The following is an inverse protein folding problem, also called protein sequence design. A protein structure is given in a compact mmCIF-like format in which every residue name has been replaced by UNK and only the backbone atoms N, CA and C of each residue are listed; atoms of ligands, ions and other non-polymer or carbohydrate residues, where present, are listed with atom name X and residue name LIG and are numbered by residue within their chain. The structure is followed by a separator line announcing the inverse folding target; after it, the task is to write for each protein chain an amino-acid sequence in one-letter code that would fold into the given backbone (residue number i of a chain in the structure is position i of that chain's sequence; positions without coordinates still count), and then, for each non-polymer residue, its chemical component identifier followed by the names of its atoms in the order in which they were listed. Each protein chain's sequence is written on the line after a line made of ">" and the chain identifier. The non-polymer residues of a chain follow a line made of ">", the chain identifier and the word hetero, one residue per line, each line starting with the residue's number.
data_IF_063609375719
#
_entry.id   IF_063609375719
#
_cell.length_a   1.000
_cell.length_b   1.000
_cell.length_c   1.000
_cell.angle_alpha   90.00
_cell.angle_beta   90.00
_cell.angle_gamma   90.00
#
_symmetry.space_group_name_H-M   'P 1'
#
loop_
_entity.id
_entity.type
_entity.pdbx_description
1 polymer ?
#
# COMPACT_ATOMS: atom_id res chain seq x y z
N UNK A 1 -0.08 7.71 9.25
CA UNK A 1 0.27 6.09 9.12
C UNK A 1 -0.43 6.01 7.40
N UNK A 2 -1.54 6.37 7.25
CA UNK A 2 -1.90 6.28 6.01
C UNK A 2 -1.11 6.25 4.92
N UNK A 3 -0.81 7.87 4.50
CA UNK A 3 0.48 7.78 3.71
C UNK A 3 1.60 7.37 3.33
N UNK A 4 2.16 6.99 5.00
CA UNK A 4 3.10 5.81 4.55
C UNK A 4 2.79 4.14 4.25
N UNK A 5 1.59 4.08 4.59
CA UNK A 5 1.31 2.82 4.12
C UNK A 5 1.07 2.93 2.21
N UNK A 6 0.14 3.79 1.62
CA UNK A 6 0.19 4.23 0.60
C UNK A 6 1.63 4.68 -0.25
N UNK A 7 2.83 4.85 0.80
CA UNK A 7 4.06 5.02 -0.28
C UNK A 7 4.61 3.76 0.16
N UNK A 8 4.22 2.89 0.68
CA UNK A 8 5.41 1.57 1.04
C UNK A 8 6.65 1.93 2.59
N UNK A 9 6.44 3.29 3.06
CA UNK A 9 7.44 3.55 4.25
C UNK A 9 7.09 3.06 5.73
N UNK A 10 8.48 2.33 5.97
CA UNK A 10 8.15 1.95 7.48
C UNK A 10 8.10 3.04 8.68
N UNK A 11 8.50 4.45 8.45
CA UNK A 11 8.22 5.03 9.16
C UNK A 11 7.31 6.23 9.05
N UNK A 12 6.46 6.63 9.90
CA UNK A 12 5.96 8.09 10.10
C UNK A 12 6.41 8.75 9.61
N UNK A 13 6.12 9.80 8.66
CA UNK A 13 6.48 11.28 8.72
C UNK A 13 6.59 11.87 10.07
N UNK A 14 7.57 12.80 10.06
CA UNK A 14 7.19 13.78 11.47
C UNK A 14 6.04 14.84 11.98
N UNK A 15 5.47 15.13 12.45
CA UNK A 15 4.52 15.49 13.40
C UNK A 15 4.38 17.18 12.41
N UNK A 16 5.42 17.80 12.19
CA UNK A 16 5.74 18.87 12.13
C UNK A 16 5.33 19.15 10.07
N UNK A 17 5.88 18.06 9.41
CA UNK A 17 5.84 18.13 7.66
C UNK A 17 4.46 17.43 7.74
N UNK A 18 3.85 16.50 8.87
CA UNK A 18 2.39 15.41 8.93
C UNK A 18 1.29 17.28 9.05
N UNK A 19 1.72 17.59 10.40
CA UNK A 19 0.76 19.15 10.72
C UNK A 19 0.54 20.25 9.17
N UNK A 20 1.61 20.28 8.92
CA UNK A 20 2.01 21.48 7.90
C UNK A 20 1.23 21.25 6.71
N UNK A 21 1.06 19.92 6.46
CA UNK A 21 0.12 18.81 5.34
C UNK A 21 -0.95 18.81 5.29
N UNK A 22 -1.57 18.49 6.84
CA UNK A 22 -3.05 18.95 7.08
C UNK A 22 -4.08 20.33 7.24
N UNK A 23 -3.04 21.55 7.47
CA UNK A 23 -3.65 22.52 7.32
C UNK A 23 -3.36 23.12 5.91
N UNK A 24 -2.38 22.81 4.86
CA UNK A 24 -2.54 23.03 3.68
C UNK A 24 -3.70 22.09 3.00
N UNK A 25 -3.90 20.98 3.22
CA UNK A 25 -5.61 20.03 2.98
C UNK A 25 -7.16 21.51 3.20
N UNK A 26 -6.76 22.10 4.49
CA UNK A 26 -8.20 22.86 5.01
C UNK A 26 -8.44 23.64 4.24
N UNK A 27 -7.35 24.35 3.46
CA UNK A 27 -7.68 26.01 2.80
C UNK A 27 -8.22 25.46 1.34
N UNK A 28 -7.69 24.43 0.65
CA UNK A 28 -7.96 24.16 -0.46
C UNK A 28 -7.48 23.06 -1.24
N UNK A 29 -7.54 22.82 -2.69
CA UNK A 29 -6.83 21.80 -3.44
C UNK A 29 -5.46 21.48 -3.42
N UNK A 30 -4.92 20.65 -3.08
CA UNK A 30 -3.62 20.68 -3.07
C UNK A 30 -2.97 19.29 -4.31
N UNK A 31 -1.98 19.72 -4.82
CA UNK A 31 -0.66 18.44 -4.92
C UNK A 31 0.35 18.71 -4.06
N UNK A 32 0.69 17.51 -3.17
CA UNK A 32 2.11 17.58 -2.88
C UNK A 32 2.56 16.04 -2.33
N UNK A 33 3.61 15.79 -2.11
CA UNK A 33 4.16 14.71 -1.76
C UNK A 33 4.86 14.73 -0.35
N UNK A 34 4.47 13.41 0.18
CA UNK A 34 4.72 13.07 1.79
C UNK A 34 4.59 11.51 2.06
N UNK A 35 5.82 10.88 2.54
CA UNK A 35 6.15 9.72 2.92
C UNK A 35 5.78 9.20 1.59
N UNK A 36 6.33 9.51 0.19
CA UNK A 36 6.21 8.50 -0.92
C UNK A 36 5.16 8.52 -1.62
N UNK A 37 4.43 9.16 -1.13
CA UNK A 37 2.77 9.21 -1.36
C UNK A 37 2.06 11.06 -1.73
N UNK A 38 1.54 10.99 -2.97
CA UNK A 38 1.15 11.83 -3.75
C UNK A 38 -0.20 12.14 -3.16
N UNK A 39 -0.78 13.02 -2.65
CA UNK A 39 -1.98 13.35 -1.99
C UNK A 39 -2.45 14.57 -2.94
N UNK A 40 -3.34 13.82 -3.58
CA UNK A 40 -4.21 15.43 -4.57
C UNK A 40 -5.26 15.67 -4.42
N UNK A 41 -5.65 16.86 -3.60
CA UNK A 41 -7.06 16.61 -3.00
C UNK A 41 -7.46 18.17 -4.36
N UNK A 42 -8.49 17.52 -4.67
CA UNK A 42 -9.45 18.48 -5.47
C UNK A 42 -10.95 18.31 -4.51
N UNK A 43 -11.98 19.49 -5.54
CA UNK A 43 -13.36 19.17 -5.16
C UNK A 43 -14.25 17.78 -5.42
N UNK A 44 -13.55 17.18 -5.81
CA UNK A 44 -14.20 15.76 -6.23
C UNK A 44 -13.76 14.99 -4.90
N UNK A 45 -12.91 15.26 -4.44
CA UNK A 45 -12.49 14.48 -2.92
C UNK A 45 -10.82 14.40 -3.14
N UNK A 46 -10.28 13.54 -2.07
CA UNK A 46 -8.43 13.75 -1.83
C UNK A 46 -7.96 12.06 -2.38
N UNK A 47 -7.19 12.38 -3.07
CA UNK A 47 -6.92 10.63 -4.00
C UNK A 47 -5.15 10.64 -3.49
N UNK A 48 -5.18 9.77 -2.73
CA UNK A 48 -3.63 9.07 -2.43
C UNK A 48 -3.20 7.58 -3.71
N UNK A 49 -1.68 7.95 -4.16
CA UNK A 49 -1.14 7.24 -4.83
C UNK A 49 0.13 7.15 -4.63
N UNK A 50 1.09 6.33 -4.42
CA UNK A 50 2.52 5.90 -4.79
C UNK A 50 2.91 6.64 -6.10
N UNK A 51 4.09 7.62 -5.50
CA UNK A 51 5.04 8.38 -6.34
C UNK A 51 5.56 7.95 -7.44
N UNK A 52 5.98 8.10 -8.51
CA UNK A 52 6.36 7.32 -9.56
C UNK A 52 8.32 7.34 -9.34
N UNK A 53 8.39 8.68 -8.45
CA UNK A 53 9.72 8.17 -7.83
C UNK A 53 10.67 7.02 -7.55
N UNK A 54 12.03 7.04 -7.84
CA UNK A 54 12.45 5.77 -7.05
C UNK A 54 11.41 4.60 -6.93
N UNK A 55 10.96 4.11 -7.87
CA UNK A 55 10.10 2.75 -7.35
C UNK A 55 11.41 1.33 -8.24
N UNK A 56 11.31 0.40 -7.62
CA UNK A 56 12.12 -0.77 -7.76
C UNK A 56 12.59 -0.86 -9.30
N UNK A 57 13.54 -1.24 -9.29
CA UNK A 57 14.07 -1.74 -11.15
C UNK A 57 12.89 -2.97 -11.02
N UNK A 58 13.35 -3.54 -12.34
CA UNK A 58 13.07 -4.99 -12.53
C UNK A 58 13.72 -6.13 -11.99
N UNK A 59 13.01 -7.02 -11.16
CA UNK A 59 13.65 -7.97 -10.58
C UNK A 59 13.18 -9.83 -10.67
N UNK A 60 14.16 -10.68 -10.22
CA UNK A 60 13.10 -11.55 -9.84
C UNK A 60 12.27 -11.90 -8.86
N UNK A 61 11.20 -12.12 -9.00
CA UNK A 61 9.73 -12.17 -8.10
C UNK A 61 10.62 -13.55 -7.18
N UNK A 62 10.61 -12.97 -5.50
CA UNK A 62 10.79 -13.90 -4.92
C UNK A 62 9.42 -14.15 -3.73
N UNK A 63 9.09 -15.75 -3.44
CA UNK A 63 7.71 -15.87 -2.65
C UNK A 63 8.11 -15.11 -1.06
N UNK A 64 7.26 -14.67 -0.99
CA UNK A 64 6.85 -13.80 0.48
C UNK A 64 7.62 -13.01 0.19
N UNK A 65 8.16 -11.96 -0.66
CA UNK A 65 8.68 -10.61 -1.00
C UNK A 65 7.56 -9.49 -0.56
N UNK A 66 7.79 -8.82 -0.07
CA UNK A 66 7.66 -7.45 -0.10
C UNK A 66 8.19 -6.36 -1.19
N UNK A 67 7.18 -6.16 -2.11
CA UNK A 67 7.66 -4.94 -2.83
C UNK A 67 6.84 -3.65 -2.57
N UNK A 68 7.95 -3.52 -2.83
CA UNK A 68 8.54 -1.27 -2.24
C UNK A 68 8.07 -0.75 -1.03
N UNK A 69 6.86 -2.07 -0.15
CA UNK A 69 6.76 -2.00 1.40
C UNK A 69 5.25 -2.35 1.28
N UNK A 70 4.77 -1.86 0.24
CA UNK A 70 3.17 -1.79 0.06
C UNK A 70 2.58 -3.09 -0.82
N UNK A 71 3.43 -3.98 -0.97
CA UNK A 71 2.21 -5.24 -1.70
C UNK A 71 3.31 -6.42 -0.75
N UNK A 72 2.82 -7.54 -0.74
CA UNK A 72 3.85 -8.88 0.08
C UNK A 72 2.50 -9.60 -1.62
N UNK A 73 3.93 -10.44 -1.56
CA UNK A 73 3.39 -11.34 -3.18
C UNK A 73 3.78 -13.03 -2.99
N UNK A 74 2.63 -13.66 -3.00
CA UNK A 74 2.70 -15.04 -2.72
C UNK A 74 2.75 -16.05 -4.01
N UNK A 75 3.93 -16.26 -4.53
CA UNK A 75 4.02 -17.53 -5.69
C UNK A 75 3.88 -18.63 -5.89
N UNK A 76 3.36 -19.73 -4.56
CA UNK A 76 3.05 -21.09 -4.12
C UNK A 76 3.73 -21.56 -5.29
N UNK A 77 5.43 -21.57 -5.15
CA UNK A 77 5.91 -22.06 -6.27
C UNK A 77 6.15 -22.05 -7.60
N UNK A 78 5.64 -21.14 -8.02
CA UNK A 78 5.51 -20.54 -9.21
C UNK A 78 6.66 -19.68 -9.36
N UNK A 79 7.74 -19.63 -9.13
CA UNK A 79 8.87 -18.54 -9.17
C UNK A 79 9.92 -19.07 -10.64
N UNK A 80 9.20 -19.79 -11.37
CA UNK A 80 10.61 -19.99 -12.74
C UNK A 80 10.46 -18.76 -13.67
N UNK A 81 11.19 -18.13 -13.65
CA UNK A 81 11.44 -17.35 -14.54
C UNK A 81 10.62 -15.88 -14.29
N UNK A 82 9.76 -15.84 -13.17
CA UNK A 82 8.98 -14.82 -13.37
C UNK A 82 9.90 -13.21 -13.06
N UNK A 83 9.55 -11.95 -13.25
CA UNK A 83 10.16 -10.70 -13.42
C UNK A 83 8.96 -10.10 -12.26
N UNK A 84 9.37 -9.40 -11.22
CA UNK A 84 8.43 -8.51 -10.44
C UNK A 84 8.89 -6.95 -11.09
N UNK A 85 8.17 -6.02 -11.60
CA UNK A 85 8.61 -4.63 -11.98
C UNK A 85 7.21 -3.92 -12.12
N UNK A 86 7.27 -2.35 -11.82
CA UNK A 86 6.13 -1.43 -12.19
C UNK A 86 5.05 -1.75 -13.66
N UNK A 87 4.05 -1.87 -13.50
CA UNK A 87 3.28 -1.91 -14.46
C UNK A 87 3.94 -0.58 -15.56
N UNK A 88 3.68 -0.07 -15.06
CA UNK A 88 4.26 1.66 -15.97
C UNK A 88 3.23 2.21 -16.88
N UNK A 89 3.28 3.63 -17.31
CA UNK A 89 2.71 4.16 -17.65
C UNK A 89 1.71 3.67 -18.67
N UNK A 90 2.28 3.03 -19.87
CA UNK A 90 2.15 2.44 -21.33
C UNK A 90 1.11 1.44 -21.08
N UNK A 91 1.50 0.20 -19.65
CA UNK A 91 0.10 -0.83 -19.78
C UNK A 91 -0.73 -0.37 -18.51
N UNK A 92 -0.40 0.73 -17.74
CA UNK A 92 -1.36 1.07 -17.14
C UNK A 92 -2.45 2.30 -17.75
N UNK A 93 -1.86 3.08 -18.96
CA UNK A 93 -3.10 3.65 -19.80
C UNK A 93 -4.39 2.73 -20.03
N UNK A 94 -3.91 1.20 -20.25
CA UNK A 94 -4.84 0.67 -21.66
C UNK A 94 -5.94 0.04 -20.44
N UNK A 95 -5.57 -0.15 -18.59
CA UNK A 95 -5.95 -0.58 -17.82
C UNK A 95 -6.91 0.17 -16.76
N UNK A 96 -7.12 1.67 -17.02
CA UNK A 96 -7.17 2.56 -16.02
C UNK A 96 -8.71 2.99 -16.33
N UNK A 97 -9.72 1.87 -16.20
CA UNK A 97 -11.54 2.36 -16.03
C UNK A 97 -11.69 2.20 -14.18
N UNK A 98 -12.31 2.90 -14.60
CA UNK A 98 -13.43 3.09 -12.92
C UNK A 98 -13.47 4.88 -12.74
N UNK A 99 -13.96 4.42 -10.75
CA UNK A 99 -15.11 5.89 -10.35
C UNK A 99 -14.08 6.74 -9.77
N UNK A 100 -12.48 6.68 -10.44
CA UNK A 100 -11.54 7.57 -10.07
C UNK A 100 -11.24 8.78 -11.43
N UNK A 101 -10.75 10.29 -11.18
CA UNK A 101 -10.40 10.36 -12.62
C UNK A 101 -9.30 9.74 -13.16
N UNK A 102 -9.26 9.67 -14.12
CA UNK A 102 -8.53 8.64 -15.33
C UNK A 102 -6.94 8.57 -15.21
N UNK A 103 -6.38 10.33 -15.13
CA UNK A 103 -5.33 10.52 -14.81
C UNK A 103 -5.17 10.40 -14.02
N UNK A 104 -5.24 10.24 -12.72
CA UNK A 104 -4.86 9.54 -11.42
C UNK A 104 -4.66 8.13 -11.25
N UNK A 105 -5.80 7.75 -12.11
CA UNK A 105 -5.51 6.03 -11.81
C UNK A 105 -4.72 5.66 -12.83
N UNK A 106 -4.20 6.81 -13.65
CA UNK A 106 -3.33 6.09 -14.79
C UNK A 106 -1.89 6.24 -14.09
N UNK A 107 -1.77 7.25 -13.29
CA UNK A 107 -0.73 7.67 -11.92
C UNK A 107 -0.21 6.45 -11.04
N UNK A 108 -1.34 6.04 -10.52
CA UNK A 108 -1.64 5.24 -9.39
C UNK A 108 -1.08 3.73 -9.78
N UNK A 109 -1.63 3.31 -11.05
CA UNK A 109 -1.49 1.91 -11.75
C UNK A 109 -0.22 1.85 -11.60
N UNK A 110 0.32 2.86 -12.57
CA UNK A 110 1.65 2.88 -12.99
C UNK A 110 2.67 2.75 -12.27
N UNK A 111 2.25 2.81 -10.93
CA UNK A 111 3.40 2.82 -9.70
C UNK A 111 3.29 0.84 -9.07
N UNK A 112 1.71 0.55 -9.24
CA UNK A 112 1.60 -0.79 -8.81
C UNK A 112 2.44 -1.86 -9.72
N UNK A 113 3.23 -2.89 -8.74
CA UNK A 113 4.07 -4.04 -8.85
C UNK A 113 3.24 -4.84 -10.12
N UNK A 114 3.59 -5.14 -11.19
CA UNK A 114 3.31 -6.44 -12.13
C UNK A 114 4.41 -7.83 -11.87
N UNK A 115 3.73 -8.61 -12.32
CA UNK A 115 4.30 -9.62 -12.87
C UNK A 115 4.45 -9.90 -14.61
N UNK A 116 5.47 -10.17 -14.36
CA UNK A 116 6.69 -10.42 -16.30
C UNK A 116 6.88 -11.31 -16.17
N UNK A 117 6.53 -12.06 -17.53
CA UNK A 117 7.71 -12.82 -18.26
C UNK A 117 7.61 -12.67 -20.00
N UNK A 118 9.27 -12.77 -20.30
CA UNK A 118 9.81 -12.96 -21.31
C UNK A 118 8.78 -11.39 -22.11
N UNK A 119 8.66 -10.19 -21.35
CA UNK A 119 8.01 -8.93 -21.76
C UNK A 119 6.30 -8.92 -21.95
N UNK A 120 5.66 -10.04 -21.78
CA UNK A 120 4.64 -10.16 -21.14
C UNK A 120 4.23 -9.83 -19.73
N UNK A 121 2.96 -9.36 -19.57
CA UNK A 121 2.65 -8.50 -18.12
C UNK A 121 1.47 -9.68 -17.82
N UNK A 122 1.79 -10.56 -16.93
CA UNK A 122 1.06 -11.65 -16.63
C UNK A 122 -0.15 -11.16 -15.21
N UNK A 123 0.16 -10.53 -14.58
CA UNK A 123 -0.42 -10.11 -12.99
C UNK A 123 -0.24 -8.87 -12.93
N UNK A 124 -0.92 -7.84 -12.27
CA UNK A 124 -0.87 -6.82 -11.64
C UNK A 124 -1.53 -6.79 -10.63
N UNK A 125 -1.16 -5.83 -9.64
CA UNK A 125 -1.71 -5.53 -7.83
C UNK A 125 -2.95 -4.51 -8.59
N UNK A 126 -4.30 -4.83 -8.45
CA UNK A 126 -5.55 -4.48 -8.91
C UNK A 126 -5.86 -4.80 -10.51
N UNK A 127 -5.43 -5.79 -10.84
CA UNK A 127 -6.04 -6.42 -11.73
C UNK A 127 -6.50 -7.77 -11.85
N UNK A 128 -7.59 -8.16 -13.13
CA UNK A 128 -8.36 -9.33 -12.89
C UNK A 128 -7.13 -10.37 -13.44
N UNK A 129 -7.01 -10.55 -12.44
CA UNK A 129 -5.52 -12.07 -12.40
C UNK A 129 -6.01 -13.20 -13.15
N UNK A 130 -5.18 -14.02 -14.55
CA UNK A 130 -5.44 -14.88 -15.61
C UNK A 130 -5.75 -16.12 -14.42
N UNK A 131 -6.42 -17.00 -14.45
CA UNK A 131 -6.55 -18.26 -13.50
C UNK A 131 -4.72 -19.03 -13.77
N UNK A 132 -4.43 -19.54 -12.92
CA UNK A 132 -4.66 -19.57 -11.37
C UNK A 132 -3.82 -18.43 -11.01
N UNK A 133 -4.64 -17.16 -10.17
CA UNK A 133 -4.26 -15.64 -9.74
C UNK A 133 -2.59 -16.00 -8.95
N UNK A 134 -1.97 -15.09 -9.08
CA UNK A 134 -0.37 -14.78 -8.34
C UNK A 134 -1.01 -13.86 -6.69
N UNK A 135 -1.05 -14.10 -5.68
CA UNK A 135 -1.85 -13.02 -4.79
C UNK A 135 -1.09 -12.07 -4.64
N UNK A 136 -1.09 -11.01 -4.83
CA UNK A 136 -0.35 -9.27 -4.59
C UNK A 136 -1.42 -8.77 -3.48
N UNK A 137 -1.10 -9.13 -2.00
CA UNK A 137 -1.55 -8.67 -0.67
C UNK A 137 -1.36 -7.31 -0.69
N UNK A 138 -2.30 -5.72 -0.40
CA UNK A 138 -1.73 -5.12 0.24
C UNK A 138 -1.16 -4.84 1.96
N UNK A 139 -0.19 -4.44 1.86
CA UNK A 139 -0.04 -4.43 3.48
C UNK A 139 0.73 -2.78 3.94
N UNK A 140 -0.27 -3.06 5.64
CA UNK A 140 0.36 -1.44 6.31
C UNK A 140 1.73 -1.28 6.20
N UNK A 141 2.49 -0.83 5.51
CA UNK A 141 3.85 -0.44 5.20
C UNK A 141 4.56 -0.14 6.44
N UNK A 142 4.27 0.31 7.68
CA UNK A 142 4.92 1.06 9.12
C UNK A 142 4.88 -0.60 10.15
N UNK A 143 4.14 -1.29 9.88
CA UNK A 143 3.73 -2.28 10.56
C UNK A 143 4.45 -4.01 9.76
N UNK A 144 4.84 -3.88 8.91
CA UNK A 144 5.16 -5.34 7.56
C UNK A 144 5.73 -6.06 8.42
N UNK A 145 6.66 -5.36 9.18
CA UNK A 145 7.86 -6.70 9.94
C UNK A 145 7.20 -6.74 11.32
N UNK A 146 6.48 -5.65 12.54
CA UNK A 146 6.64 -5.72 13.12
C UNK A 146 4.92 -5.06 13.83
N UNK A 147 4.32 -5.24 14.27
CA UNK A 147 3.28 -4.58 14.56
C UNK A 147 2.94 -4.58 16.46
N UNK A 148 3.41 -3.46 17.05
CA UNK A 148 2.99 -2.74 18.24
C UNK A 148 1.97 -3.39 19.09
N UNK A 149 1.28 -3.97 20.10
CA UNK A 149 -0.18 -4.14 20.75
C UNK A 149 -0.73 -2.94 20.57
N UNK A 150 0.15 -1.86 21.26
CA UNK A 150 -0.78 -0.49 21.15
C UNK A 150 -1.68 -0.01 20.04
N UNK A 151 -0.62 0.46 18.96
CA UNK A 151 -1.41 0.11 17.17
C UNK A 151 -1.84 -0.82 16.73
N UNK A 152 -2.01 -1.83 17.20
CA UNK A 152 -3.21 -3.03 16.54
C UNK A 152 -4.71 -2.12 16.28
N UNK A 153 -5.20 -1.04 16.97
CA UNK A 153 -6.37 -0.59 16.43
C UNK A 153 -6.48 -0.11 15.12
N UNK A 154 -5.07 0.77 15.27
CA UNK A 154 -4.67 1.56 13.94
C UNK A 154 -4.79 1.70 13.11
N UNK A 155 -3.89 0.23 12.97
CA UNK A 155 -3.52 -0.38 11.96
C UNK A 155 -4.15 -1.11 10.87
N UNK A 156 -5.27 -1.94 12.05
CA UNK A 156 -6.97 -2.53 11.33
C UNK A 156 -7.67 -2.26 10.91
N UNK A 157 -7.94 -0.27 11.57
CA UNK A 157 -8.85 0.78 10.22
C UNK A 157 -8.06 0.86 9.12
N UNK A 158 -6.41 0.92 8.87
CA UNK A 158 -5.68 1.10 8.00
C UNK A 158 -5.84 -0.10 7.08
N UNK A 159 -5.76 -1.28 7.53
CA UNK A 159 -5.83 -2.83 7.11
C UNK A 159 -7.03 -2.99 5.81
N UNK A 160 -8.24 -2.05 6.56
CA UNK A 160 -9.49 -2.65 5.93
C UNK A 160 -9.43 -1.76 5.38
N UNK A 161 -9.04 -0.06 4.87
CA UNK A 161 -9.37 0.86 4.01
C UNK A 161 -8.69 0.42 2.35
N UNK A 162 -7.24 -0.05 2.93
CA UNK A 162 -6.57 -0.62 1.99
C UNK A 162 -7.43 -2.01 1.19
N UNK A 163 -8.03 -2.54 1.79
CA UNK A 163 -8.53 -3.94 1.32
C UNK A 163 -6.76 -4.90 1.81
N UNK A 164 -6.26 -5.47 2.94
CA UNK A 164 -5.41 -5.70 3.46
C UNK A 164 -5.60 -7.47 3.97
N UNK A 165 -5.27 -8.30 4.09
CA UNK A 165 -5.48 -9.36 5.06
C UNK A 165 -6.03 -9.00 6.22
N UNK A 166 -6.54 -9.44 7.23
CA UNK A 166 -6.21 -9.14 8.60
C UNK A 166 -5.84 -9.13 9.13
N UNK A 167 -5.30 -8.29 10.37
CA UNK A 167 -4.18 -8.69 10.93
C UNK A 167 -3.63 -9.89 12.10
N UNK A 168 -2.80 -10.01 12.35
CA UNK A 168 -2.77 -11.29 13.57
C UNK A 168 -3.22 -10.67 14.60
N UNK A 169 -4.34 -11.26 15.87
CA UNK A 169 -4.97 -11.07 16.55
C UNK A 169 -3.53 -10.69 17.88
N UNK A 170 -3.76 -9.67 18.97
CA UNK A 170 -3.09 -9.86 20.15
C UNK A 170 -2.31 -11.47 20.45
N UNK A 171 -1.44 -11.79 20.99
CA UNK A 171 -0.83 -12.90 21.34
C UNK A 171 -1.26 -12.64 23.08
N UNK A 172 -1.04 -11.27 23.58
CA UNK A 172 -1.60 -11.26 25.09
C UNK A 172 -3.87 -11.04 24.74
N UNK A 173 -4.27 -12.67 24.68
CA UNK A 173 -5.86 -12.85 25.12
C UNK A 173 -6.01 -12.50 26.73
N UNK A 174 -7.00 -11.02 26.82
CA UNK A 174 -7.18 -10.81 28.12
C UNK A 174 -6.79 -10.39 28.98
N UNK A 175 -6.11 -9.57 29.32
CA UNK A 175 -5.20 -8.34 30.05
C UNK A 175 -6.52 -7.21 30.66
N UNK A 176 -7.12 -6.64 29.80
CA UNK A 176 -8.67 -5.56 29.90
C UNK A 176 -9.64 -6.45 30.24
N UNK A 177 -9.71 -7.63 31.03
CA UNK A 177 -10.91 -8.37 31.52
C UNK A 177 -10.65 -7.27 32.88
N UNK A 178 -11.39 -6.27 33.06
CA UNK A 178 -11.93 -5.58 34.20
C UNK A 178 -11.71 -5.35 35.55
N UNK A 179 -10.15 -5.99 35.49
CA UNK A 179 -9.66 -6.32 36.74
C UNK A 179 -9.59 -5.68 37.80
N UNK A 180 -10.16 -4.84 38.75
CA UNK A 180 -10.10 -3.82 39.74
C UNK A 180 -8.35 -4.16 39.95
N UNK A 181 -7.44 -3.09 39.84
CA UNK A 181 -6.10 -2.88 40.14
C UNK A 181 -6.37 -2.48 41.66
N UNK A 182 -6.19 -4.26 42.08
CA UNK A 182 -5.55 -4.32 43.55
C UNK A 182 -4.48 -3.45 43.92
N UNK A 183 -4.74 -1.71 44.81
CA UNK A 183 -4.08 -1.32 45.14
C UNK A 183 -3.58 -2.16 46.52
N UNK A 184 -2.11 -2.24 46.79
CA UNK A 184 -1.25 -2.41 47.76
C UNK A 184 -1.02 -1.11 48.64
#
# INVERSE_FOLDING_TARGET
>A
MLLATVGGVSFLADEARSRALFERLRIGPLCATLSRTVVDARRTGIFLYREARNLPAAAPAVDGMLWDGRRRITLSDRSGGLVIAPLGPAAAKRVAEGGAPANLRRMALAAEPALWRGGECLDFAGGDALPPPIPIAPVVAPFARFLPSFDLKPAAAVATLIGAPPLPPSPFLSHDRGGAWAKA
#
